data_IF_599654472908
#
_entry.id   IF_599654472908
#
_cell.length_a   1.000
_cell.length_b   1.000
_cell.length_c   1.000
_cell.angle_alpha   90.00
_cell.angle_beta   90.00
_cell.angle_gamma   90.00
#
_symmetry.space_group_name_H-M   'P 1'
#
loop_
_entity.id
_entity.type
_entity.pdbx_description
1 polymer ?
#
# COMPACT_ATOMS: atom_id res chain seq x y z
N UNK A 1 -16.72 20.74 -40.22
CA UNK A 1 -16.45 21.28 -38.97
C UNK A 1 -17.03 21.59 -37.63
N UNK A 2 -17.11 20.00 -36.99
CA UNK A 2 -18.10 19.83 -36.02
C UNK A 2 -17.62 20.16 -34.75
N UNK A 3 -18.52 21.28 -34.43
CA UNK A 3 -18.74 21.62 -32.42
C UNK A 3 -18.64 20.70 -31.45
N UNK A 4 -17.52 20.46 -30.95
CA UNK A 4 -17.53 19.33 -29.74
C UNK A 4 -18.40 19.85 -28.84
N UNK A 5 -19.85 19.50 -28.49
CA UNK A 5 -20.93 19.30 -27.35
C UNK A 5 -19.75 19.37 -26.28
N UNK A 6 -19.66 20.59 -25.56
CA UNK A 6 -19.09 20.33 -23.77
C UNK A 6 -20.04 19.75 -23.33
N UNK A 7 -20.11 18.20 -22.90
CA UNK A 7 -20.92 18.00 -22.14
C UNK A 7 -21.09 18.62 -20.74
N UNK A 8 -21.87 19.41 -20.44
CA UNK A 8 -22.17 19.99 -19.20
C UNK A 8 -22.20 19.32 -18.02
N UNK A 9 -21.31 19.53 -17.00
CA UNK A 9 -21.20 18.47 -16.04
C UNK A 9 -22.22 18.96 -14.98
N UNK A 10 -23.33 17.49 -14.64
CA UNK A 10 -24.35 17.79 -13.41
C UNK A 10 -23.65 18.60 -12.81
N UNK A 11 -23.91 19.47 -11.35
CA UNK A 11 -23.97 20.10 -10.29
C UNK A 11 -25.11 20.25 -9.67
N UNK A 12 -24.59 20.08 -7.63
CA UNK A 12 -25.70 19.58 -6.89
C UNK A 12 -25.84 21.02 -6.35
N UNK A 13 -27.41 21.33 -6.36
CA UNK A 13 -27.65 22.62 -5.78
C UNK A 13 -28.45 22.07 -3.99
N UNK A 14 -27.98 23.08 -3.27
CA UNK A 14 -29.04 23.19 -2.35
C UNK A 14 -30.15 24.49 -2.38
N UNK A 15 -31.45 23.70 -2.43
CA UNK A 15 -32.45 25.26 -2.08
C UNK A 15 -33.04 25.18 -0.68
N UNK A 16 -33.76 26.00 -0.48
CA UNK A 16 -34.83 26.79 0.58
C UNK A 16 -35.72 27.33 0.13
N UNK A 17 -36.68 26.63 0.31
CA UNK A 17 -38.37 27.36 -0.68
C UNK A 17 -39.32 27.27 0.32
N UNK A 18 -40.48 27.26 -0.26
CA UNK A 18 -41.95 27.04 0.23
C UNK A 18 -42.49 26.10 -0.57
N UNK A 19 -43.28 25.04 -0.01
CA UNK A 19 -43.97 23.96 -0.93
C UNK A 19 -45.44 24.74 -0.89
N UNK A 20 -46.47 24.01 -1.95
CA UNK A 20 -47.34 23.92 -2.33
C UNK A 20 -48.52 24.55 -1.11
N UNK A 21 -48.37 24.47 0.17
CA UNK A 21 -49.07 24.48 1.14
C UNK A 21 -48.69 25.36 2.11
N UNK A 22 -47.47 26.34 1.90
CA UNK A 22 -46.84 27.44 2.15
C UNK A 22 -45.83 26.79 3.51
N UNK A 23 -45.53 25.91 3.71
CA UNK A 23 -44.58 25.11 4.26
C UNK A 23 -42.97 25.32 4.25
N UNK A 24 -41.94 25.82 5.27
CA UNK A 24 -40.87 25.84 4.71
C UNK A 24 -39.93 24.20 4.24
N UNK A 25 -40.22 24.17 3.18
CA UNK A 25 -38.78 22.66 2.36
C UNK A 25 -37.45 23.31 1.87
N UNK A 26 -36.70 22.58 2.34
CA UNK A 26 -35.52 22.36 1.86
C UNK A 26 -34.68 20.88 1.17
N UNK A 27 -34.15 21.04 0.20
CA UNK A 27 -33.65 20.09 -0.10
C UNK A 27 -32.59 20.35 -1.19
N UNK A 28 -31.83 19.28 -1.79
CA UNK A 28 -30.42 18.95 -2.65
C UNK A 28 -30.90 18.42 -3.83
N UNK A 29 -31.21 19.27 -5.32
CA UNK A 29 -31.21 18.32 -6.54
C UNK A 29 -29.74 18.98 -7.08
N UNK A 30 -29.72 17.93 -8.21
CA UNK A 30 -28.84 18.21 -9.63
C UNK A 30 -29.59 18.44 -10.67
N UNK A 31 -28.81 19.58 -10.99
CA UNK A 31 -29.10 20.29 -12.57
C UNK A 31 -27.42 20.88 -12.68
N UNK A 32 -27.62 21.09 -14.29
CA UNK A 32 -26.90 21.78 -15.23
C UNK A 32 -26.29 23.22 -14.70
N UNK A 33 -27.42 23.64 -14.81
CA UNK A 33 -27.30 25.48 -14.61
C UNK A 33 -28.42 25.88 -13.59
N UNK A 34 -28.27 26.58 -12.75
CA UNK A 34 -29.12 27.05 -11.86
C UNK A 34 -30.72 27.76 -12.08
N UNK A 35 -30.31 27.93 -13.66
CA UNK A 35 -32.33 28.42 -14.16
C UNK A 35 -32.77 27.55 -14.21
N UNK A 36 -32.06 26.25 -15.16
CA UNK A 36 -32.94 25.07 -15.38
C UNK A 36 -33.30 24.23 -13.96
N UNK A 37 -32.35 24.36 -12.89
CA UNK A 37 -32.53 23.90 -11.38
C UNK A 37 -33.99 24.37 -11.11
N UNK A 38 -33.86 25.71 -11.11
CA UNK A 38 -35.18 27.07 -10.43
C UNK A 38 -36.55 26.05 -11.12
N UNK A 39 -36.80 26.37 -12.67
CA UNK A 39 -37.66 25.32 -13.24
C UNK A 39 -37.88 24.45 -13.13
N UNK A 40 -36.83 23.53 -12.86
CA UNK A 40 -37.60 22.28 -12.01
C UNK A 40 -38.40 21.90 -10.67
N UNK A 41 -37.72 23.00 -10.23
CA UNK A 41 -38.34 23.05 -8.72
C UNK A 41 -39.53 23.74 -8.90
N UNK A 42 -39.88 24.11 -9.78
CA UNK A 42 -41.24 25.11 -10.06
C UNK A 42 -42.05 24.50 -10.50
N UNK A 43 -41.85 23.29 -11.45
CA UNK A 43 -42.83 22.05 -12.22
C UNK A 43 -42.65 21.27 -11.26
N UNK A 44 -41.95 20.98 -9.75
CA UNK A 44 -42.91 19.76 -8.78
C UNK A 44 -43.33 20.77 -7.80
N UNK A 45 -44.07 22.02 -7.71
CA UNK A 45 -44.66 22.84 -7.07
C UNK A 45 -44.16 23.79 -5.65
N UNK A 46 -42.99 23.66 -5.73
CA UNK A 46 -41.74 24.17 -4.83
C UNK A 46 -41.53 25.79 -5.80
N UNK A 47 -41.99 27.05 -4.13
CA UNK A 47 -41.36 28.17 -4.95
C UNK A 47 -39.86 28.29 -4.01
N UNK A 48 -38.77 28.10 -4.84
CA UNK A 48 -37.55 28.28 -4.54
C UNK A 48 -37.25 29.52 -3.80
N UNK A 49 -36.96 30.10 -2.94
CA UNK A 49 -36.54 31.26 -2.03
C UNK A 49 -34.93 31.71 -2.41
N UNK A 50 -33.92 30.67 -2.55
CA UNK A 50 -32.80 30.54 -2.13
C UNK A 50 -32.65 29.36 -2.86
N UNK A 51 -31.06 29.30 -3.73
CA UNK A 51 -30.85 28.38 -4.70
C UNK A 51 -28.55 28.68 -4.61
N UNK A 52 -28.41 27.43 -3.63
CA UNK A 52 -26.87 28.35 -3.94
C UNK A 52 -26.30 26.59 -4.76
N UNK A 53 -25.25 26.15 -5.03
CA UNK A 53 -24.41 25.39 -5.27
C UNK A 53 -23.83 24.79 -3.79
N UNK A 54 -24.25 23.46 -3.76
CA UNK A 54 -23.65 22.70 -2.47
C UNK A 54 -21.89 23.31 -3.01
N UNK A 55 -21.81 24.03 -1.65
CA UNK A 55 -19.88 24.10 -1.44
C UNK A 55 -19.38 22.52 -1.17
N UNK A 56 -18.78 22.58 -2.14
CA UNK A 56 -17.67 21.82 -1.99
C UNK A 56 -17.02 21.62 -0.82
N UNK A 57 -17.55 20.21 0.42
CA UNK A 57 -16.47 21.02 1.34
C UNK A 57 -15.24 20.80 1.26
N UNK A 58 -14.54 22.08 2.12
CA UNK A 58 -13.63 22.11 1.96
C UNK A 58 -11.92 20.98 2.86
N UNK A 59 -12.58 20.14 3.69
CA UNK A 59 -12.32 19.59 4.33
C UNK A 59 -12.71 17.63 4.58
N UNK A 60 -14.20 17.91 3.49
CA UNK A 60 -14.30 16.50 3.27
C UNK A 60 -14.27 15.99 1.94
N UNK A 61 -13.03 15.80 1.62
CA UNK A 61 -12.51 14.63 0.62
C UNK A 61 -13.12 13.15 0.77
N UNK A 62 -13.72 12.17 -0.19
CA UNK A 62 -13.94 11.24 0.05
C UNK A 62 -12.80 10.36 0.09
N UNK A 63 -13.24 9.71 1.50
CA UNK A 63 -11.94 8.79 1.40
C UNK A 63 -11.54 8.00 0.92
N UNK A 64 -9.90 8.29 0.47
CA UNK A 64 -9.34 7.60 -0.53
C UNK A 64 -9.62 5.87 -0.62
N UNK A 65 -9.40 5.43 -1.59
CA UNK A 65 -10.33 4.20 -1.88
C UNK A 65 -8.91 3.35 -1.93
N UNK A 66 -9.08 2.37 -0.64
CA UNK A 66 -7.79 1.50 -0.29
C UNK A 66 -7.62 0.18 -1.10
N UNK A 67 -6.41 -0.34 -1.26
CA UNK A 67 -6.52 -2.03 -1.96
C UNK A 67 -7.38 -2.83 -1.24
N UNK A 68 -7.55 -2.51 0.29
CA UNK A 68 -8.39 -3.27 1.01
C UNK A 68 -9.90 -2.92 0.56
N UNK A 69 -10.35 -1.68 0.09
CA UNK A 69 -11.64 -1.66 -0.19
C UNK A 69 -11.70 -2.25 -1.54
N UNK A 70 -11.03 -2.40 -2.24
CA UNK A 70 -10.88 -3.20 -3.43
C UNK A 70 -11.39 -4.79 -3.49
N UNK A 71 -10.17 -5.51 -2.56
CA UNK A 71 -10.61 -6.64 -1.98
C UNK A 71 -12.22 -7.00 -1.60
N UNK A 72 -12.33 -6.28 -0.55
CA UNK A 72 -13.75 -6.47 -0.11
C UNK A 72 -14.68 -5.83 -0.95
N UNK A 73 -14.76 -5.10 -1.78
CA UNK A 73 -15.82 -5.19 -2.91
C UNK A 73 -15.99 -6.04 -3.82
N UNK A 74 -14.64 -6.80 -4.15
CA UNK A 74 -14.13 -7.89 -4.95
C UNK A 74 -14.98 -9.05 -4.21
N UNK A 75 -14.47 -9.50 -3.09
CA UNK A 75 -15.27 -10.24 -2.39
C UNK A 75 -16.78 -10.50 -2.49
N UNK A 76 -17.35 -9.05 -2.16
CA UNK A 76 -18.64 -9.23 -2.01
C UNK A 76 -19.53 -9.51 -3.78
N UNK A 77 -18.75 -8.92 -4.62
CA UNK A 77 -19.07 -9.29 -5.98
C UNK A 77 -19.12 -10.16 -6.18
N UNK A 78 -18.19 -11.49 -5.95
CA UNK A 78 -18.02 -12.49 -6.06
C UNK A 78 -19.05 -13.69 -5.54
N UNK A 79 -19.22 -13.23 -4.35
CA UNK A 79 -20.32 -14.08 -3.24
C UNK A 79 -21.80 -13.45 -4.06
N UNK A 80 -21.94 -12.50 -4.24
CA UNK A 80 -23.09 -12.23 -5.04
C UNK A 80 -23.33 -12.73 -6.35
N UNK A 81 -22.38 -12.82 -7.12
CA UNK A 81 -22.23 -13.51 -8.53
C UNK A 81 -22.53 -15.30 -8.74
N UNK A 82 -21.88 -15.51 -7.47
CA UNK A 82 -21.87 -16.99 -6.88
C UNK A 82 -23.64 -17.05 -6.39
N UNK A 83 -24.09 -16.64 -5.83
CA UNK A 83 -25.32 -16.78 -5.25
C UNK A 83 -26.50 -15.86 -6.58
N UNK A 84 -26.31 -16.30 -7.60
CA UNK A 84 -26.84 -16.06 -9.20
C UNK A 84 -27.26 -14.54 -9.11
N UNK A 85 -26.98 -13.70 -8.64
CA UNK A 85 -27.67 -12.21 -8.76
C UNK A 85 -27.05 -11.39 -10.00
N UNK A 86 -27.40 -10.72 -10.79
CA UNK A 86 -27.07 -10.41 -12.42
C UNK A 86 -26.17 -9.35 -12.00
N UNK A 87 -24.99 -9.59 -12.55
CA UNK A 87 -23.59 -8.62 -12.76
C UNK A 87 -24.42 -7.11 -12.20
N UNK A 88 -25.25 -6.50 -12.88
CA UNK A 88 -25.38 -4.97 -12.55
C UNK A 88 -26.48 -4.88 -11.40
N UNK A 89 -27.13 -5.92 -10.99
CA UNK A 89 -27.89 -6.37 -9.44
C UNK A 89 -26.98 -5.77 -8.50
N UNK A 90 -25.73 -7.14 -8.93
CA UNK A 90 -24.98 -7.15 -7.69
C UNK A 90 -23.89 -5.54 -7.09
N UNK A 91 -23.73 -4.71 -8.60
CA UNK A 91 -23.22 -3.52 -8.29
C UNK A 91 -24.02 -2.65 -7.39
N UNK A 92 -25.20 -2.59 -7.85
CA UNK A 92 -26.46 -2.12 -7.04
C UNK A 92 -26.28 -2.09 -5.31
N UNK A 93 -26.63 -3.45 -4.99
CA UNK A 93 -26.26 -4.43 -4.04
C UNK A 93 -25.14 -3.87 -2.93
N UNK A 94 -23.65 -3.32 -4.02
CA UNK A 94 -22.77 -3.83 -3.28
C UNK A 94 -22.49 -2.35 -3.41
N UNK A 95 -22.67 -1.28 -4.06
CA UNK A 95 -22.44 0.02 -3.45
C UNK A 95 -23.61 0.62 -2.50
N UNK A 96 -24.55 0.58 -2.71
CA UNK A 96 -25.66 0.84 -1.12
C UNK A 96 -25.38 0.60 0.10
N UNK A 97 -23.97 -0.94 0.03
CA UNK A 97 -23.62 -1.72 1.39
C UNK A 97 -22.30 -0.70 1.65
N UNK A 98 -21.90 0.57 1.10
CA UNK A 98 -20.40 0.94 1.23
C UNK A 98 -20.51 2.16 2.02
N UNK A 99 -19.59 2.28 2.53
CA UNK A 99 -19.28 3.20 4.08
C UNK A 99 -18.05 4.44 3.68
N UNK A 100 -17.36 3.87 2.54
CA UNK A 100 -16.07 4.91 1.73
C UNK A 100 -16.83 5.47 0.86
N UNK A 101 -17.12 6.65 0.65
CA UNK A 101 -17.78 7.72 -0.32
C UNK A 101 -17.05 7.22 -1.59
N UNK A 102 -15.80 7.31 -1.51
CA UNK A 102 -14.74 6.94 -2.96
C UNK A 102 -14.89 5.93 -3.35
N UNK A 103 -14.89 4.66 -2.77
CA UNK A 103 -15.19 3.52 -3.09
C UNK A 103 -16.59 3.45 -4.51
N UNK A 104 -18.00 4.23 -3.14
CA UNK A 104 -19.40 3.93 -4.00
C UNK A 104 -18.92 4.60 -4.86
N UNK A 105 -19.09 5.68 -4.95
CA UNK A 105 -18.84 6.72 -6.63
C UNK A 105 -17.68 6.02 -7.51
N UNK A 106 -16.73 5.28 -6.91
CA UNK A 106 -16.08 4.72 -8.40
C UNK A 106 -16.81 2.98 -8.79
N UNK A 107 -18.06 2.52 -7.91
CA UNK A 107 -18.51 1.23 -7.74
C UNK A 107 -19.94 1.61 -8.80
N UNK A 108 -20.45 3.01 -8.82
CA UNK A 108 -21.57 3.16 -9.72
C UNK A 108 -21.35 3.31 -11.04
N UNK A 109 -19.73 4.28 -11.06
CA UNK A 109 -19.26 4.70 -12.35
C UNK A 109 -19.08 3.46 -12.90
N UNK A 110 -18.42 2.25 -12.54
CA UNK A 110 -18.19 1.55 -12.89
C UNK A 110 -19.80 0.45 -13.85
N UNK A 111 -20.36 0.42 -12.47
CA UNK A 111 -21.88 -0.08 -12.77
C UNK A 111 -22.53 0.71 -13.96
N UNK A 112 -22.47 1.78 -14.47
CA UNK A 112 -23.17 3.01 -14.89
C UNK A 112 -22.44 2.36 -16.30
N UNK A 113 -20.96 2.01 -16.83
CA UNK A 113 -20.60 1.69 -17.55
C UNK A 113 -20.86 0.55 -18.33
N UNK A 114 -21.35 -0.58 -17.71
CA UNK A 114 -21.16 -2.02 -17.37
C UNK A 114 -22.83 -1.60 -18.24
N UNK A 115 -23.75 -1.05 -17.85
CA UNK A 115 -25.81 -1.17 -18.04
C UNK A 115 -25.31 -0.33 -19.48
N UNK A 116 -24.36 0.49 -19.53
CA UNK A 116 -24.34 1.44 -20.86
C UNK A 116 -24.00 0.36 -22.20
N UNK A 117 -23.40 -1.27 -21.49
CA UNK A 117 -23.17 -1.87 -22.60
C UNK A 117 -21.33 -2.04 -22.70
N UNK A 118 -20.68 -1.08 -22.36
CA UNK A 118 -19.28 -1.57 -21.59
C UNK A 118 -18.99 -2.81 -21.50
N UNK A 119 -17.80 -3.36 -21.59
CA UNK A 119 -17.45 -4.70 -21.46
C UNK A 119 -16.88 -4.60 -19.59
N UNK A 120 -17.24 -5.73 -18.67
CA UNK A 120 -16.64 -5.18 -17.15
C UNK A 120 -15.11 -4.61 -17.51
N UNK A 121 -14.59 -5.86 -18.17
CA UNK A 121 -13.02 -5.52 -17.62
C UNK A 121 -12.84 -4.62 -18.75
N UNK A 122 -13.32 -4.15 -20.06
CA UNK A 122 -13.68 -2.63 -20.42
C UNK A 122 -13.23 -1.06 -19.83
N UNK A 123 -14.88 -1.45 -18.63
CA UNK A 123 -14.82 -0.39 -17.18
C UNK A 123 -13.97 -0.40 -16.24
N UNK A 124 -13.40 -1.26 -15.82
CA UNK A 124 -12.22 -1.37 -14.69
C UNK A 124 -10.81 -0.40 -15.71
N UNK A 125 -10.20 -1.31 -16.71
CA UNK A 125 -9.74 -0.37 -17.50
C UNK A 125 -9.79 1.01 -17.45
N UNK A 126 -10.54 1.96 -17.18
CA UNK A 126 -10.62 3.26 -16.99
C UNK A 126 -10.72 3.68 -15.82
N UNK A 127 -10.10 2.85 -14.79
CA UNK A 127 -9.58 3.48 -13.42
C UNK A 127 -8.63 2.53 -13.07
N UNK A 128 -7.01 2.74 -13.76
CA UNK A 128 -6.02 1.63 -13.74
C UNK A 128 -5.23 2.20 -12.63
N UNK A 129 -5.93 3.43 -11.49
CA UNK A 129 -5.56 3.62 -10.24
C UNK A 129 -5.69 3.01 -9.41
N UNK A 130 -6.95 1.88 -9.50
CA UNK A 130 -7.62 0.83 -8.52
C UNK A 130 -7.35 -0.35 -8.91
N UNK A 131 -7.13 -0.54 -10.30
CA UNK A 131 -7.25 -1.73 -10.98
C UNK A 131 -6.51 -2.21 -12.00
N UNK A 132 -5.26 -3.13 -11.30
CA UNK A 132 -4.22 -3.29 -12.56
C UNK A 132 -4.28 -4.31 -13.71
N UNK A 133 -3.43 -4.55 -14.50
CA UNK A 133 -3.54 -5.32 -15.79
C UNK A 133 -3.56 -6.83 -15.55
N UNK A 134 -3.32 -7.63 -14.14
CA UNK A 134 -3.85 -8.67 -13.93
C UNK A 134 -5.47 -8.48 -13.24
N UNK A 135 -5.95 -8.14 -12.86
CA UNK A 135 -7.39 -7.83 -12.74
C UNK A 135 -8.24 -7.79 -13.66
N UNK A 136 -7.70 -7.04 -14.39
CA UNK A 136 -8.71 -6.33 -15.72
C UNK A 136 -8.66 -7.54 -16.59
N UNK A 137 -7.26 -7.99 -16.85
CA UNK A 137 -7.31 -9.79 -17.48
C UNK A 137 -7.95 -10.69 -17.29
N UNK A 138 -7.97 -10.89 -15.50
CA UNK A 138 -8.85 -12.29 -15.00
C UNK A 138 -10.46 -12.18 -15.55
N UNK A 139 -10.66 -10.61 -15.21
CA UNK A 139 -12.26 -10.47 -15.18
C UNK A 139 -12.52 -10.33 -16.82
N UNK A 140 -11.72 -10.02 -17.55
CA UNK A 140 -11.85 -10.38 -18.94
C UNK A 140 -11.73 -11.99 -19.47
N UNK A 141 -10.73 -12.52 -19.15
CA UNK A 141 -10.74 -13.73 -19.33
C UNK A 141 -12.41 -14.32 -18.76
N UNK A 142 -12.73 -14.52 -17.64
CA UNK A 142 -13.90 -14.44 -17.18
C UNK A 142 -15.25 -14.25 -17.96
N UNK A 143 -15.29 -13.13 -18.48
CA UNK A 143 -16.18 -12.85 -18.93
C UNK A 143 -16.39 -13.39 -20.19
N UNK A 144 -15.20 -13.66 -21.05
CA UNK A 144 -15.11 -14.52 -22.38
C UNK A 144 -15.56 -15.85 -21.92
N UNK A 145 -15.41 -16.43 -21.22
CA UNK A 145 -15.47 -17.90 -21.09
C UNK A 145 -16.75 -18.09 -20.07
N UNK A 146 -17.92 -16.90 -19.66
CA UNK A 146 -18.78 -17.20 -19.09
C UNK A 146 -18.86 -17.77 -17.68
N UNK A 147 -17.37 -17.49 -16.87
CA UNK A 147 -17.02 -17.75 -15.74
C UNK A 147 -16.61 -16.71 -14.66
N UNK A 148 -17.42 -15.34 -15.11
CA UNK A 148 -16.89 -14.75 -14.19
C UNK A 148 -17.34 -14.57 -12.71
N UNK A 149 -18.00 -15.32 -12.12
CA UNK A 149 -18.15 -15.89 -10.61
C UNK A 149 -17.10 -16.43 -9.99
N UNK A 150 -16.18 -17.58 -10.94
CA UNK A 150 -15.11 -18.07 -10.44
C UNK A 150 -13.97 -17.39 -10.62
N UNK A 151 -13.82 -16.48 -11.56
CA UNK A 151 -12.37 -15.29 -11.71
C UNK A 151 -12.77 -14.35 -10.49
N UNK A 152 -13.59 -13.72 -10.39
CA UNK A 152 -14.20 -13.16 -9.01
C UNK A 152 -13.66 -13.16 -7.76
N UNK A 153 -13.95 -14.44 -7.76
CA UNK A 153 -13.17 -15.30 -6.27
C UNK A 153 -12.00 -15.71 -6.46
N UNK A 154 -11.46 -15.86 -6.93
CA UNK A 154 -10.04 -16.32 -7.41
C UNK A 154 -9.03 -14.41 -7.35
N UNK A 155 -9.94 -13.62 -8.02
CA UNK A 155 -8.91 -11.94 -7.44
C UNK A 155 -9.17 -11.85 -6.33
N UNK A 156 -10.54 -11.96 -5.86
CA UNK A 156 -11.23 -11.92 -4.31
C UNK A 156 -9.85 -12.56 -3.31
N UNK A 157 -9.49 -13.80 -3.73
CA UNK A 157 -8.69 -14.85 -3.06
C UNK A 157 -7.29 -13.94 -2.68
N UNK A 158 -6.95 -13.58 -3.92
CA UNK A 158 -5.58 -13.42 -4.39
C UNK A 158 -5.08 -11.84 -3.93
N UNK A 159 -6.44 -11.19 -3.41
CA UNK A 159 -6.09 -9.29 -3.35
C UNK A 159 -6.30 -9.69 -1.73
N UNK A 160 -7.50 -10.59 -1.01
CA UNK A 160 -7.30 -10.67 0.54
C UNK A 160 -6.25 -10.73 0.90
N UNK A 161 -5.04 -12.09 0.68
CA UNK A 161 -4.09 -13.01 1.08
C UNK A 161 -2.97 -11.79 0.39
N UNK A 162 -2.66 -10.97 -0.41
CA UNK A 162 -2.02 -10.31 -0.78
C UNK A 162 -2.35 -9.17 0.47
N UNK A 163 -3.76 -8.71 0.92
CA UNK A 163 -3.81 -7.29 1.86
C UNK A 163 -3.47 -7.90 3.50
N UNK A 164 -3.50 -9.44 3.77
CA UNK A 164 -3.45 -9.85 4.90
C UNK A 164 -1.86 -9.88 4.86
N UNK A 165 -1.11 -10.40 4.36
CA UNK A 165 0.60 -10.54 4.46
C UNK A 165 1.01 -8.83 4.29
N UNK A 166 0.52 -7.85 3.63
CA UNK A 166 1.00 -6.58 3.52
C UNK A 166 0.85 -6.28 5.31
N UNK A 167 -0.56 -6.34 5.78
CA UNK A 167 -0.88 -6.07 7.16
C UNK A 167 0.05 -6.85 7.97
N UNK A 168 0.22 -8.10 7.52
CA UNK A 168 1.09 -8.71 8.82
C UNK A 168 2.38 -8.33 8.85
N UNK A 169 3.29 -7.97 7.85
CA UNK A 169 4.27 -7.42 8.01
C UNK A 169 4.34 -5.64 8.67
N UNK A 170 3.41 -4.70 7.97
CA UNK A 170 2.89 -3.68 8.45
C UNK A 170 2.93 -3.82 10.22
N UNK A 171 2.07 -4.77 10.64
CA UNK A 171 2.01 -4.75 12.01
C UNK A 171 3.11 -5.40 12.80
N UNK A 172 3.93 -6.20 12.47
CA UNK A 172 5.15 -6.68 13.05
C UNK A 172 6.00 -5.21 12.89
N UNK A 173 6.44 -4.56 11.91
CA UNK A 173 7.24 -3.43 11.87
C UNK A 173 6.64 -2.08 13.29
N UNK A 174 5.31 -2.38 13.71
CA UNK A 174 4.53 -0.78 14.04
C UNK A 174 5.22 -1.32 15.74
N UNK A 175 5.78 -2.20 16.40
CA UNK A 175 6.33 -1.82 17.86
C UNK A 175 7.71 -1.80 17.69
N UNK A 176 8.54 -2.05 17.13
CA UNK A 176 9.93 -1.85 16.50
C UNK A 176 9.82 -0.28 16.33
N UNK A 177 9.22 -0.10 15.30
CA UNK A 177 8.98 1.79 15.17
C UNK A 177 8.92 2.33 16.53
N UNK A 178 7.80 2.20 16.61
CA UNK A 178 7.57 2.69 17.92
C UNK A 178 8.71 2.81 18.94
N UNK A 179 8.99 1.46 18.86
CA UNK A 179 9.93 1.77 20.69
C UNK A 179 11.03 2.89 19.89
N UNK A 180 11.94 2.66 18.90
CA UNK A 180 12.95 3.17 18.45
C UNK A 180 12.68 5.00 18.45
N UNK A 181 11.11 5.16 18.09
CA UNK A 181 10.70 6.88 17.75
C UNK A 181 10.61 7.08 19.70
N UNK A 182 10.51 6.41 20.58
CA UNK A 182 10.59 6.50 21.97
C UNK A 182 11.56 6.78 22.49
N UNK A 183 12.69 5.88 21.79
CA UNK A 183 14.17 5.85 22.47
C UNK A 183 14.51 7.06 21.93
N UNK A 184 14.76 7.43 20.91
CA UNK A 184 14.97 8.60 19.89
C UNK A 184 14.07 10.03 21.07
N UNK A 185 13.13 9.95 21.73
CA UNK A 185 12.88 11.48 22.15
C UNK A 185 13.19 11.65 23.57
N UNK A 186 13.66 10.57 24.19
CA UNK A 186 14.13 10.03 25.24
C UNK A 186 14.99 10.47 25.48
N UNK A 187 16.11 10.09 25.03
CA UNK A 187 17.84 10.13 24.59
C UNK A 187 17.84 12.10 24.08
N UNK A 188 16.63 12.30 22.97
CA UNK A 188 17.23 14.17 22.90
C UNK A 188 16.69 14.54 23.85
N UNK A 189 15.67 14.36 25.01
CA UNK A 189 15.61 14.92 26.25
C UNK A 189 16.32 14.59 26.62
N UNK A 190 17.34 13.79 27.38
CA UNK A 190 18.44 13.55 28.29
C UNK A 190 19.27 14.51 27.86
N UNK A 191 19.98 14.28 26.34
CA UNK A 191 20.87 15.27 25.85
C UNK A 191 20.46 17.21 26.02
N UNK A 192 19.47 17.24 25.65
CA UNK A 192 18.94 18.45 25.52
C UNK A 192 18.61 19.23 27.23
N UNK A 193 18.49 18.80 28.16
CA UNK A 193 18.18 18.85 29.14
C UNK A 193 18.92 18.59 30.26
N UNK A 194 19.26 17.14 30.55
CA UNK A 194 20.07 16.64 31.75
C UNK A 194 21.43 16.97 31.51
N UNK A 195 22.13 16.76 30.38
CA UNK A 195 23.81 16.70 30.41
C UNK A 195 24.36 18.15 30.37
N UNK A 196 23.27 18.93 29.82
CA UNK A 196 23.52 20.58 30.20
C UNK A 196 23.46 21.17 31.81
N UNK A 197 22.90 20.48 32.36
CA UNK A 197 22.79 20.82 34.19
C UNK A 197 23.62 20.02 34.76
N UNK A 198 24.15 19.40 34.42
CA UNK A 198 25.60 18.43 34.80
C UNK A 198 26.71 18.95 34.25
N UNK A 199 26.74 19.55 33.30
CA UNK A 199 27.69 20.06 32.95
C UNK A 199 28.22 21.68 33.65
N UNK A 200 27.09 21.96 33.86
CA UNK A 200 27.50 23.44 34.45
C UNK A 200 27.24 22.81 36.08
N UNK A 201 27.59 21.96 36.10
CA UNK A 201 27.63 21.64 37.91
C UNK A 201 28.91 21.22 38.19
N UNK A 202 29.48 20.28 36.74
CA UNK A 202 30.81 20.25 37.01
C UNK A 202 31.82 21.52 36.80
N UNK A 203 31.42 22.59 35.77
CA UNK A 203 32.38 23.48 35.67
C UNK A 203 32.37 24.46 36.93
N UNK A 204 31.21 24.12 37.60
CA UNK A 204 31.63 25.03 39.22
C UNK A 204 32.35 24.37 40.16
N UNK A 205 32.82 23.09 39.71
CA UNK A 205 33.65 22.74 40.41
C UNK A 205 35.53 22.71 39.67
N UNK A 206 35.44 23.28 38.65
CA UNK A 206 36.83 24.01 38.14
C UNK A 206 37.50 22.55 37.94
N UNK A 207 36.63 21.39 37.52
CA UNK A 207 37.54 20.14 37.20
C UNK A 207 37.25 19.99 35.57
N UNK A 208 38.18 19.08 34.97
CA UNK A 208 38.30 18.88 33.74
C UNK A 208 37.26 17.89 33.59
N UNK A 209 36.47 17.75 32.64
CA UNK A 209 35.60 16.73 32.16
C UNK A 209 36.32 15.71 31.78
N UNK A 210 36.11 14.26 31.67
CA UNK A 210 36.41 12.95 31.24
C UNK A 210 36.46 12.92 29.68
N UNK A 211 37.24 12.85 29.19
CA UNK A 211 36.80 12.77 27.11
C UNK A 211 35.57 12.48 26.94
N UNK A 212 35.31 11.19 27.63
CA UNK A 212 33.93 10.11 27.41
C UNK A 212 32.63 11.17 27.35
N UNK A 213 32.79 12.66 28.77
CA UNK A 213 31.69 13.04 28.81
C UNK A 213 31.73 14.59 27.77
N UNK A 214 33.32 14.56 27.67
CA UNK A 214 33.16 15.94 26.80
C UNK A 214 32.68 15.52 25.24
N UNK A 215 32.78 14.37 24.85
CA UNK A 215 31.96 13.85 23.84
C UNK A 215 30.67 14.19 23.74
N UNK A 216 29.99 13.73 24.60
CA UNK A 216 28.15 13.77 25.11
C UNK A 216 28.38 15.09 25.37
N UNK A 217 28.60 16.33 25.75
CA UNK A 217 28.39 17.43 26.07
C UNK A 217 28.39 17.92 24.46
N UNK A 218 29.32 18.01 23.76
CA UNK A 218 29.91 18.75 22.58
C UNK A 218 28.37 18.17 21.75
N UNK A 219 27.86 16.74 22.01
CA UNK A 219 27.24 16.04 21.08
C UNK A 219 25.40 16.74 21.99
N UNK A 220 25.37 17.12 22.65
CA UNK A 220 24.32 17.66 23.65
C UNK A 220 24.29 19.09 22.95
N UNK A 221 25.39 19.56 22.85
CA UNK A 221 25.49 21.12 21.91
C UNK A 221 25.08 21.57 20.66
N UNK A 222 25.75 21.08 20.09
CA UNK A 222 25.21 19.73 18.86
C UNK A 222 24.07 19.68 18.23
N UNK A 223 23.01 19.24 19.58
CA UNK A 223 21.93 18.36 18.95
C UNK A 223 20.93 19.56 19.27
N UNK A 224 21.06 20.30 20.34
CA UNK A 224 20.58 21.70 20.94
C UNK A 224 20.64 22.90 19.62
N UNK A 225 21.69 23.16 19.09
CA UNK A 225 21.86 23.99 18.15
C UNK A 225 21.13 23.27 16.61
N UNK A 226 20.98 22.24 16.47
CA UNK A 226 21.07 21.92 15.09
C UNK A 226 19.51 21.10 14.84
N UNK A 227 18.80 20.58 15.82
CA UNK A 227 17.68 19.46 15.94
C UNK A 227 16.88 19.92 14.98
N UNK A 228 16.31 21.35 14.60
CA UNK A 228 15.52 21.68 13.43
C UNK A 228 15.90 21.21 12.20
N UNK A 229 17.13 21.82 11.85
CA UNK A 229 17.81 21.13 10.78
C UNK A 229 18.10 19.74 10.22
N UNK A 230 18.33 19.09 11.72
CA UNK A 230 18.24 17.82 11.15
C UNK A 230 16.65 17.15 10.89
N UNK A 231 15.98 17.55 11.90
CA UNK A 231 14.82 17.19 11.66
C UNK A 231 13.71 17.13 10.32
N UNK A 232 14.25 18.86 9.79
CA UNK A 232 14.23 19.58 8.37
C UNK A 232 14.39 18.52 7.52
N UNK A 233 15.82 18.20 7.79
CA UNK A 233 16.52 17.01 6.82
C UNK A 233 16.29 16.01 6.71
N UNK A 234 15.67 15.24 7.68
CA UNK A 234 15.34 13.78 7.34
C UNK A 234 13.83 13.97 6.62
N UNK A 235 12.71 14.88 7.14
CA UNK A 235 11.84 15.43 6.11
C UNK A 235 12.03 15.56 5.17
N UNK A 236 12.75 16.25 4.56
CA UNK A 236 13.05 16.43 2.76
C UNK A 236 14.05 15.60 2.53
N UNK A 237 14.36 14.77 2.92
CA UNK A 237 15.16 13.11 2.50
C UNK A 237 13.79 12.45 2.33
N UNK A 238 13.05 12.17 3.45
CA UNK A 238 11.99 11.27 3.25
C UNK A 238 11.00 11.81 1.84
N UNK A 239 10.51 12.88 1.70
CA UNK A 239 10.10 13.44 0.51
C UNK A 239 10.57 13.35 -0.40
N UNK A 240 11.67 13.53 -0.62
CA UNK A 240 12.60 13.28 -1.90
C UNK A 240 12.82 12.20 -2.49
N UNK A 241 13.72 11.39 -1.51
CA UNK A 241 13.40 9.50 -2.08
C UNK A 241 12.31 9.49 -2.04
N UNK A 242 10.87 9.48 -1.68
CA UNK A 242 9.41 9.16 -2.14
C UNK A 242 9.23 9.79 -3.58
N UNK A 243 9.78 11.10 -3.93
CA UNK A 243 9.35 11.56 -4.83
C UNK A 243 10.30 11.10 -6.16
N UNK A 244 11.70 10.65 -5.75
CA UNK A 244 12.67 10.42 -7.10
C UNK A 244 11.95 8.70 -7.09
N UNK A 245 11.67 7.78 -6.53
CA UNK A 245 11.14 6.22 -6.71
C UNK A 245 9.96 6.53 -7.47
N UNK A 246 9.16 7.98 -7.42
CA UNK A 246 7.56 7.95 -7.97
C UNK A 246 7.91 8.19 -9.42
N UNK A 247 8.91 9.43 -9.47
CA UNK A 247 9.40 9.87 -11.05
C UNK A 247 10.46 9.67 -11.75
N UNK A 248 11.25 8.38 -11.41
CA UNK A 248 11.66 7.87 -12.14
C UNK A 248 12.40 6.30 -11.83
N UNK A 249 11.77 5.25 -13.23
CA UNK A 249 11.60 4.25 -12.85
C UNK A 249 12.95 3.54 -12.67
N UNK A 250 14.41 4.01 -13.22
CA UNK A 250 15.88 3.34 -13.27
C UNK A 250 16.37 3.39 -11.35
N UNK A 251 15.71 4.71 -11.25
CA UNK A 251 15.99 5.15 -9.45
C UNK A 251 14.97 3.48 -8.67
N UNK A 252 13.81 3.72 -9.13
CA UNK A 252 13.40 2.70 -8.39
C UNK A 252 13.91 1.50 -8.51
N UNK A 253 14.34 0.69 -9.56
CA UNK A 253 14.85 -0.51 -10.06
C UNK A 253 15.98 -0.61 -9.86
N UNK A 254 17.10 0.24 -9.45
CA UNK A 254 18.18 0.55 -8.46
C UNK A 254 17.97 0.01 -6.82
N UNK A 255 16.97 0.83 -6.14
CA UNK A 255 16.45 0.53 -5.11
C UNK A 255 15.99 -0.39 -4.62
N UNK A 256 14.91 -1.57 -5.43
CA UNK A 256 14.35 -2.92 -5.55
C UNK A 256 15.57 -3.77 -5.72
N UNK A 257 17.11 -3.61 -6.22
CA UNK A 257 18.05 -4.69 -6.37
C UNK A 257 18.79 -3.82 -5.47
N UNK A 258 18.89 -3.02 -4.67
CA UNK A 258 19.91 -3.05 -3.29
C UNK A 258 19.02 -3.34 -2.06
N UNK A 259 17.45 -3.59 -1.84
CA UNK A 259 16.71 -3.73 -1.06
C UNK A 259 16.92 -5.40 -0.67
N UNK A 260 16.67 -6.34 -1.88
CA UNK A 260 17.30 -7.35 -1.84
C UNK A 260 18.67 -8.19 -1.00
N UNK A 261 19.14 -6.75 -0.91
CA UNK A 261 20.69 -7.51 -0.48
C UNK A 261 20.51 -6.89 1.25
N UNK A 262 19.74 -6.45 1.67
CA UNK A 262 19.89 -5.76 3.20
C UNK A 262 19.11 -7.32 3.81
N UNK A 263 20.17 -7.83 5.40
CA UNK A 263 19.68 -9.23 5.74
C UNK A 263 18.57 -9.05 6.15
N UNK A 264 17.90 -10.08 6.02
CA UNK A 264 16.53 -10.27 6.42
C UNK A 264 15.64 -9.61 5.89
N UNK A 265 15.47 -8.15 5.97
CA UNK A 265 14.57 -7.41 4.76
C UNK A 265 14.24 -8.28 3.33
N UNK A 266 15.54 -8.26 3.18
CA UNK A 266 15.98 -8.74 1.47
C UNK A 266 15.41 -10.03 1.07
N UNK A 267 15.52 -11.20 2.15
CA UNK A 267 15.08 -12.57 2.00
C UNK A 267 14.00 -12.39 2.10
N UNK A 268 13.03 -11.54 2.94
CA UNK A 268 11.53 -11.43 3.06
C UNK A 268 10.72 -11.22 1.50
N UNK A 269 11.50 -10.10 1.37
CA UNK A 269 10.97 -9.50 0.06
C UNK A 269 11.07 -10.65 -1.14
N UNK A 270 12.23 -11.06 -0.71
CA UNK A 270 12.89 -12.12 -2.32
C UNK A 270 11.90 -13.60 -2.16
N UNK A 271 11.30 -14.25 -1.46
CA UNK A 271 10.41 -14.99 -0.49
C UNK A 271 9.15 -14.39 -1.26
N UNK A 272 8.39 -13.30 -0.88
CA UNK A 272 7.51 -12.40 -1.41
C UNK A 272 7.31 -12.66 -2.93
N UNK A 273 8.30 -12.52 -3.03
CA UNK A 273 8.60 -11.90 -5.06
C UNK A 273 7.91 -13.66 -5.46
N UNK A 274 8.69 -14.53 -4.74
CA UNK A 274 8.50 -16.09 -5.96
C UNK A 274 7.03 -16.44 -5.09
N UNK A 275 6.12 -16.04 -3.80
CA UNK A 275 4.68 -16.47 -3.42
C UNK A 275 4.02 -15.91 -4.47
N UNK A 276 4.31 -14.26 -4.69
CA UNK A 276 3.75 -13.34 -5.84
C UNK A 276 3.53 -14.22 -6.77
N UNK A 277 4.62 -14.63 -7.54
CA UNK A 277 5.13 -15.58 -8.61
C UNK A 277 4.21 -16.37 -9.03
N UNK A 278 4.25 -17.89 -7.92
CA UNK A 278 3.70 -18.60 -8.08
C UNK A 278 2.17 -18.40 -7.87
N UNK A 279 1.54 -17.49 -7.32
CA UNK A 279 -0.07 -17.48 -6.73
C UNK A 279 -0.63 -16.55 -8.31
N UNK A 280 0.06 -15.44 -8.56
CA UNK A 280 -0.36 -15.06 -9.74
C UNK A 280 -0.51 -15.70 -10.62
N UNK A 281 0.31 -16.78 -11.21
CA UNK A 281 0.68 -17.62 -12.50
C UNK A 281 0.05 -18.59 -12.06
N UNK A 282 -0.34 -19.34 -11.00
CA UNK A 282 -1.32 -20.80 -10.89
C UNK A 282 -2.52 -20.06 -11.41
N UNK A 283 -3.26 -18.66 -10.02
CA UNK A 283 -4.82 -17.94 -10.97
C UNK A 283 -4.71 -17.63 -11.94
N UNK A 284 -4.02 -17.36 -13.17
CA UNK A 284 -3.48 -16.81 -14.39
C UNK A 284 -4.23 -18.27 -15.48
N UNK A 285 -3.33 -18.79 -15.11
CA UNK A 285 -2.90 -20.42 -15.67
C UNK A 285 -4.29 -21.08 -15.79
N UNK A 286 -4.54 -21.40 -14.53
CA UNK A 286 -5.75 -22.26 -14.44
C UNK A 286 -7.14 -21.28 -14.49
N UNK A 287 -7.31 -20.14 -15.08
CA UNK A 287 -8.33 -19.62 -15.58
C UNK A 287 -8.46 -19.77 -17.26
N UNK A 288 -7.24 -19.91 -17.88
CA UNK A 288 -7.29 -20.55 -19.12
C UNK A 288 -6.55 -19.45 -19.50
N UNK A 289 -5.98 -18.58 -19.09
CA UNK A 289 -4.63 -17.59 -19.87
C UNK A 289 -3.62 -18.34 -20.50
N UNK A 290 -3.49 -18.00 -21.68
CA UNK A 290 -1.94 -18.45 -22.25
C UNK A 290 -0.95 -18.09 -21.26
N UNK A 291 -0.37 -19.37 -20.94
CA UNK A 291 0.66 -18.98 -20.00
C UNK A 291 1.57 -17.83 -20.58
N UNK A 292 2.18 -17.52 -21.77
CA UNK A 292 2.65 -16.33 -22.04
C UNK A 292 2.37 -15.04 -21.58
N UNK A 293 1.00 -15.19 -21.96
CA UNK A 293 -0.11 -13.27 -21.54
C UNK A 293 0.22 -13.56 -19.52
N UNK A 294 -0.18 -15.03 -19.49
CA UNK A 294 0.21 -14.64 -18.03
C UNK A 294 1.34 -14.05 -17.01
N UNK A 295 2.54 -14.49 -17.68
CA UNK A 295 3.57 -13.91 -17.71
C UNK A 295 3.76 -12.40 -17.52
N UNK A 296 2.98 -11.84 -18.68
CA UNK A 296 3.28 -10.40 -18.28
C UNK A 296 2.68 -9.56 -17.31
N UNK A 297 1.21 -10.57 -16.99
CA UNK A 297 0.58 -9.97 -15.47
C UNK A 297 1.34 -10.51 -14.16
N UNK A 298 2.42 -11.24 -14.06
CA UNK A 298 3.01 -11.68 -13.09
C UNK A 298 4.24 -10.50 -13.14
N UNK A 299 4.99 -10.21 -14.45
CA UNK A 299 6.01 -9.61 -14.14
C UNK A 299 5.18 -8.37 -13.42
N UNK A 300 4.06 -7.81 -13.74
CA UNK A 300 3.65 -6.65 -13.07
C UNK A 300 3.21 -6.74 -12.03
N UNK A 301 2.97 -7.64 -11.14
CA UNK A 301 2.29 -8.54 -9.97
C UNK A 301 3.32 -8.50 -8.68
N UNK A 302 4.82 -9.38 -9.17
CA UNK A 302 5.72 -9.29 -8.44
C UNK A 302 6.86 -8.31 -7.13
N UNK A 303 6.33 -6.82 -8.08
CA UNK A 303 6.82 -5.72 -7.13
C UNK A 303 8.10 -5.51 -7.04
N UNK A 304 8.55 -6.23 -7.42
CA UNK A 304 10.69 -5.74 -7.07
C UNK A 304 10.96 -6.06 -8.93
N UNK A 305 11.92 -5.41 -9.19
CA UNK A 305 12.61 -4.72 -10.53
C UNK A 305 13.36 -6.02 -10.57
N UNK A 306 13.85 -6.62 -9.88
CA UNK A 306 14.65 -8.10 -10.19
C UNK A 306 14.01 -9.60 -10.57
N UNK A 307 12.80 -9.50 -10.25
CA UNK A 307 12.24 -10.53 -10.28
C UNK A 307 11.37 -9.81 -11.68
N UNK A 308 10.57 -8.58 -11.81
CA UNK A 308 10.23 -8.19 -13.30
C UNK A 308 10.88 -8.98 -14.59
N UNK A 309 12.41 -8.27 -14.26
CA UNK A 309 13.18 -8.34 -15.25
C UNK A 309 13.20 -9.95 -15.74
N UNK A 310 13.92 -10.72 -14.74
CA UNK A 310 13.49 -12.41 -14.56
C UNK A 310 12.49 -12.60 -15.05
N UNK A 311 11.19 -12.52 -14.97
CA UNK A 311 10.19 -13.02 -15.87
C UNK A 311 10.21 -12.70 -17.24
N UNK A 312 10.14 -11.34 -17.20
CA UNK A 312 10.06 -10.66 -19.22
C UNK A 312 11.24 -11.87 -19.95
N UNK A 313 12.59 -12.22 -19.00
CA UNK A 313 12.71 -12.80 -19.97
C UNK A 313 13.00 -14.19 -19.70
N UNK A 314 12.05 -14.96 -19.37
CA UNK A 314 11.45 -16.41 -18.63
C UNK A 314 10.22 -16.40 -20.07
N UNK A 315 9.49 -15.48 -20.15
CA UNK A 315 8.38 -14.75 -20.96
C UNK A 315 9.17 -14.95 -22.79
N UNK A 316 10.51 -14.41 -22.77
CA UNK A 316 11.13 -14.43 -24.50
C UNK A 316 11.57 -15.69 -24.59
N UNK A 317 11.83 -16.46 -23.36
CA UNK A 317 12.36 -18.03 -23.60
C UNK A 317 11.08 -18.94 -23.77
N UNK A 318 10.09 -18.74 -22.95
CA UNK A 318 8.71 -19.87 -23.42
C UNK A 318 8.42 -18.99 -24.56
N UNK A 319 8.17 -18.09 -25.01
CA UNK A 319 7.65 -17.75 -26.27
C UNK A 319 8.45 -18.49 -27.31
N UNK A 320 9.59 -18.90 -27.49
CA UNK A 320 10.33 -19.56 -28.28
C UNK A 320 10.23 -21.09 -28.09
N UNK A 321 9.63 -21.40 -27.14
CA UNK A 321 9.25 -22.86 -26.68
C UNK A 321 9.81 -23.47 -25.92
N UNK A 322 11.10 -22.69 -25.17
CA UNK A 322 11.35 -23.31 -24.33
C UNK A 322 10.66 -23.82 -22.45
N UNK A 323 10.58 -24.72 -22.32
CA UNK A 323 9.81 -25.44 -21.01
C UNK A 323 10.28 -23.86 -19.92
N UNK A 324 9.06 -23.98 -19.39
CA UNK A 324 9.12 -22.50 -18.39
C UNK A 324 10.01 -23.14 -17.00
N UNK A 325 10.13 -24.29 -16.32
CA UNK A 325 11.27 -24.16 -15.32
C UNK A 325 12.69 -24.52 -16.04
N UNK A 326 13.36 -24.53 -17.65
CA UNK A 326 14.43 -24.52 -17.83
C UNK A 326 14.76 -23.24 -17.92
N UNK A 327 13.69 -22.40 -18.33
CA UNK A 327 13.73 -20.42 -18.52
C UNK A 327 13.73 -19.95 -17.25
N UNK A 328 13.50 -20.39 -16.09
CA UNK A 328 13.35 -20.01 -14.26
C UNK A 328 14.79 -20.79 -14.08
N UNK A 329 15.48 -21.53 -14.50
CA UNK A 329 16.46 -22.06 -13.78
C UNK A 329 17.73 -21.02 -14.88
N UNK A 330 17.61 -19.99 -15.88
CA UNK A 330 18.22 -19.82 -16.63
C UNK A 330 18.52 -18.36 -15.65
N UNK A 331 17.26 -17.87 -15.09
CA UNK A 331 17.68 -16.36 -14.59
C UNK A 331 18.16 -16.47 -12.75
N UNK A 332 18.56 -17.69 -12.37
CA UNK A 332 19.25 -17.88 -11.16
C UNK A 332 18.24 -16.96 -9.93
N UNK A 333 17.18 -16.31 -10.26
CA UNK A 333 16.41 -15.85 -8.98
C UNK A 333 15.45 -16.53 -8.74
N UNK A 334 14.80 -18.08 -9.14
CA UNK A 334 14.41 -18.48 -8.28
C UNK A 334 14.73 -19.42 -7.67
N UNK A 335 13.93 -20.26 -6.89
CA UNK A 335 14.28 -21.44 -5.54
C UNK A 335 14.54 -22.17 -6.17
N UNK A 336 15.68 -23.40 -5.81
CA UNK A 336 15.39 -24.44 -6.37
C UNK A 336 13.73 -25.47 -6.46
N UNK A 337 13.69 -25.16 -5.49
CA UNK A 337 11.92 -26.24 -4.72
C UNK A 337 10.79 -25.46 -6.08
N UNK A 338 11.07 -24.32 -5.90
CA UNK A 338 9.91 -23.54 -7.05
C UNK A 338 10.02 -23.61 -8.37
N UNK A 339 11.34 -24.25 -8.87
CA UNK A 339 11.80 -24.63 -10.26
C UNK A 339 11.38 -26.13 -10.47
N UNK A 340 11.90 -27.06 -9.34
CA UNK A 340 11.22 -28.69 -9.40
C UNK A 340 9.53 -28.62 -9.68
N UNK A 341 9.13 -28.31 -8.44
CA UNK A 341 7.64 -28.04 -8.62
C UNK A 341 6.89 -27.69 -9.89
N UNK A 342 7.79 -26.87 -10.81
CA UNK A 342 7.22 -25.97 -12.03
C UNK A 342 7.37 -27.26 -12.90
N UNK A 343 8.82 -27.77 -12.82
CA UNK A 343 9.01 -28.82 -13.40
C UNK A 343 8.09 -29.77 -13.19
N UNK A 344 7.93 -30.29 -12.76
CA UNK A 344 6.97 -31.23 -12.00
C UNK A 344 5.20 -31.12 -12.19
N UNK A 345 4.92 -30.28 -12.38
CA UNK A 345 3.89 -29.21 -13.05
C UNK A 345 3.79 -29.45 -14.25
N UNK A 346 4.78 -29.44 -14.81
CA UNK A 346 4.82 -29.13 -16.83
C UNK A 346 4.94 -30.48 -17.12
N UNK A 347 5.82 -31.62 -16.56
CA UNK A 347 5.64 -32.54 -16.76
C UNK A 347 4.40 -33.67 -16.83
N UNK A 348 3.65 -33.23 -15.64
CA UNK A 348 2.21 -33.90 -15.48
C UNK A 348 1.37 -33.30 -16.19
N UNK A 349 1.18 -32.04 -16.46
CA UNK A 349 0.17 -31.35 -16.79
C UNK A 349 -0.95 -30.73 -15.94
N UNK A 350 -0.43 -30.16 -14.30
CA UNK A 350 -0.65 -30.04 -13.44
C UNK A 350 0.00 -28.79 -12.84
N UNK A 351 0.28 -27.81 -13.96
CA UNK A 351 1.25 -26.73 -13.88
C UNK A 351 0.75 -25.58 -12.03
N UNK A 352 -0.78 -25.52 -12.54
CA UNK A 352 -1.49 -24.54 -12.02
C UNK A 352 -1.79 -24.95 -9.98
N UNK A 353 -1.62 -26.47 -10.07
CA UNK A 353 -1.92 -26.59 -8.52
C UNK A 353 0.07 -27.10 -8.43
N UNK A 354 0.44 -27.14 -8.86
CA UNK A 354 2.33 -27.45 -8.48
C UNK A 354 2.73 -25.74 -8.25
N UNK A 355 2.30 -24.56 -8.69
CA UNK A 355 2.49 -23.06 -8.39
C UNK A 355 1.65 -23.04 -7.50
N UNK A 356 0.30 -23.00 -7.43
CA UNK A 356 -0.39 -23.41 -6.09
C UNK A 356 0.41 -23.66 -4.76
N UNK A 357 0.98 -24.56 -4.98
CA UNK A 357 2.09 -25.08 -3.85
C UNK A 357 3.01 -24.23 -3.63
N UNK A 358 3.83 -24.12 -4.62
CA UNK A 358 4.94 -23.15 -4.72
C UNK A 358 4.18 -21.54 -3.46
N UNK A 359 3.50 -21.50 -4.08
CA UNK A 359 3.02 -20.23 -3.47
C UNK A 359 2.66 -20.29 -1.83
N UNK A 360 2.06 -21.41 -1.86
CA UNK A 360 1.36 -21.44 -0.62
C UNK A 360 2.57 -21.94 0.41
N UNK A 361 3.53 -22.22 -0.11
CA UNK A 361 4.74 -22.49 0.96
C UNK A 361 5.56 -21.31 0.80
N UNK A 362 5.54 -20.78 -0.02
CA UNK A 362 6.37 -19.40 0.48
C UNK A 362 5.70 -18.60 1.16
N UNK A 363 4.63 -18.32 0.85
CA UNK A 363 3.40 -17.78 1.82
C UNK A 363 3.78 -18.15 3.13
N UNK A 364 3.91 -19.01 3.56
CA UNK A 364 3.81 -20.01 4.76
C UNK A 364 5.60 -19.34 5.52
N UNK A 365 6.59 -19.33 4.19
CA UNK A 365 7.75 -19.08 4.84
C UNK A 365 8.04 -17.64 5.38
N UNK A 366 7.13 -16.62 4.37
CA UNK A 366 7.38 -15.22 4.89
C UNK A 366 6.57 -15.10 6.21
N UNK A 367 5.55 -15.81 6.50
CA UNK A 367 4.71 -15.43 7.17
C UNK A 367 5.93 -16.02 8.84
N UNK A 368 6.35 -16.84 8.71
CA UNK A 368 7.42 -17.48 9.68
C UNK A 368 8.64 -16.33 9.95
N UNK A 369 9.21 -15.81 8.65
CA UNK A 369 10.29 -15.15 8.96
C UNK A 369 9.43 -13.98 8.73
N UNK A 370 8.63 -13.15 9.04
CA UNK A 370 7.86 -11.70 9.81
C UNK A 370 7.71 -12.03 11.40
N UNK A 371 7.18 -12.92 12.06
CA UNK A 371 7.36 -13.87 12.73
C UNK A 371 8.00 -13.91 13.46
N UNK A 372 9.27 -14.46 13.26
CA UNK A 372 11.35 -14.31 13.83
C UNK A 372 11.69 -12.82 13.78
N UNK A 373 11.13 -12.32 13.12
CA UNK A 373 11.81 -11.40 12.85
C UNK A 373 11.50 -10.55 13.94
N UNK A 374 9.84 -10.24 14.63
CA UNK A 374 9.55 -9.32 15.37
C UNK A 374 9.61 -10.10 16.79
N UNK A 375 9.83 -11.49 16.94
CA UNK A 375 11.28 -12.11 17.72
C UNK A 375 12.55 -11.33 18.10
N UNK A 376 12.96 -11.52 17.14
CA UNK A 376 14.63 -10.85 17.37
C UNK A 376 14.67 -9.33 17.31
N UNK A 377 13.62 -8.82 17.17
CA UNK A 377 13.35 -7.53 17.54
C UNK A 377 14.13 -6.90 18.89
N UNK A 378 13.07 -7.73 19.76
CA UNK A 378 12.75 -7.09 21.00
C UNK A 378 14.52 -7.46 21.61
N UNK A 379 15.03 -8.27 21.88
CA UNK A 379 16.74 -8.54 21.85
C UNK A 379 17.52 -7.30 21.67
N UNK A 380 17.25 -7.16 20.19
CA UNK A 380 18.17 -6.20 19.28
C UNK A 380 18.19 -4.63 20.36
N UNK A 381 16.50 -4.13 20.22
CA UNK A 381 16.26 -2.80 20.68
C UNK A 381 16.41 -3.13 22.27
N UNK A 382 16.23 -3.58 23.00
CA UNK A 382 16.70 -3.59 24.29
C UNK A 382 18.64 -3.69 24.41
N UNK A 383 19.44 -4.54 23.40
CA UNK A 383 20.51 -3.87 23.97
C UNK A 383 20.92 -2.35 23.41
N UNK A 384 20.78 -2.01 22.07
CA UNK A 384 20.53 -0.53 21.36
C UNK A 384 20.42 0.53 23.00
N UNK A 385 19.19 0.21 23.00
CA UNK A 385 18.45 0.90 24.12
C UNK A 385 19.54 1.18 26.15
N UNK A 386 19.95 -0.12 26.05
CA UNK A 386 20.74 -0.74 27.15
C UNK A 386 22.41 0.33 26.64
N UNK A 387 23.07 0.03 25.52
CA UNK A 387 24.11 0.70 24.86
C UNK A 387 23.86 2.41 25.25
N UNK A 388 22.90 2.96 24.92
CA UNK A 388 22.69 4.28 24.73
C UNK A 388 22.78 4.60 26.24
N UNK A 389 21.54 4.29 26.88
CA UNK A 389 21.42 4.76 28.38
C UNK A 389 22.42 4.48 29.33
N UNK A 390 22.65 3.32 28.96
CA UNK A 390 24.14 3.03 29.69
C UNK A 390 24.78 3.64 29.59
N UNK A 391 25.53 3.87 28.36
CA UNK A 391 26.35 5.06 27.84
C UNK A 391 26.55 6.57 28.51
N UNK A 392 24.99 6.99 28.40
CA UNK A 392 24.94 8.16 29.15
C UNK A 392 25.00 8.54 30.52
N UNK A 393 24.45 7.51 31.42
CA UNK A 393 24.51 7.21 32.87
C UNK A 393 26.15 7.59 32.88
N UNK A 394 27.20 6.63 32.08
CA UNK A 394 28.16 6.90 32.63
C UNK A 394 28.92 7.76 32.16
N UNK A 395 28.78 8.47 31.23
CA UNK A 395 29.04 9.75 31.08
C UNK A 395 28.43 10.87 32.31
N UNK A 396 27.61 10.86 32.56
CA UNK A 396 27.16 11.42 33.69
C UNK A 396 28.03 11.00 34.97
N UNK A 397 27.75 10.00 35.31
CA UNK A 397 28.66 9.23 36.86
C UNK A 397 30.04 9.36 36.72
N UNK A 398 30.69 9.20 35.72
CA UNK A 398 32.17 9.56 35.48
C UNK A 398 33.38 10.65 36.38
N UNK A 399 32.79 11.63 35.76
CA UNK A 399 33.06 12.70 36.10
C UNK A 399 33.04 13.03 38.00
N UNK A 400 32.22 12.43 38.68
CA UNK A 400 31.76 11.99 40.12
C UNK A 400 32.63 11.62 40.86
N UNK A 401 32.98 10.46 39.61
CA UNK A 401 34.49 9.21 40.72
C UNK A 401 35.52 9.67 39.98
N UNK A 402 35.79 10.75 39.57
CA UNK A 402 37.44 11.17 39.28
C UNK A 402 37.29 12.18 40.59
N UNK A 403 36.12 13.33 40.55
CA UNK A 403 36.28 13.97 42.06
C UNK A 403 36.80 13.71 42.96
N UNK A 404 36.10 12.55 43.53
CA UNK A 404 36.57 11.51 44.43
C UNK A 404 37.67 11.15 44.80
N UNK A 405 38.52 11.27 43.50
CA UNK A 405 39.70 10.98 44.17
C UNK A 405 40.92 11.99 43.66
N UNK A 406 40.55 13.27 43.37
CA UNK A 406 41.07 14.57 43.28
C UNK A 406 40.64 14.82 45.26
N UNK A 407 39.69 15.04 45.85
CA UNK A 407 39.32 15.32 47.20
C UNK A 407 39.73 14.25 48.21
N UNK A 408 40.31 13.29 48.00
CA UNK A 408 40.79 11.97 48.85
C UNK A 408 42.48 12.27 48.79
#
# INVERSE_FOLDING_TARGET
>A
MAQAQKVEKLQAYVWEGKDRKGNKAKGEISGTNLALVKAQLRKQGVMPSKVKRKPKPLFGGSKKVTPFDIAMFTRQLATMMKAGVPLVQSFDIVADGLDNKGLQELVVAIRNDVASGTSFAGALRRHPKHFNDLYCNLVDSGEKAGALEQMLDRIANYLEKTEILKKKVKKAMTYPIAVIVVAIIVTAILLVKVVPQFESLFQGFGADLPVFTQMVVNLSEWMQKWWFVVLLGIVAFVFSFGQAKRRSQKFSDLVDKYILKIPIMGEIIDKSAVAKFGRVLSTTFASGVPLVDALDSVAGATGNAVYRDAIFKIKDEVSSGVQLQAAMRQTDVFPVMAVQLTAIGEESGNLDEMLAKVAEHYESVVDDMVDNLTALMEPMIMSVLGVLVGGLIVAMYLPIFQMGQVVG
#
